data_IF_407593895287
#
_entry.id   IF_407593895287
#
_cell.length_a   1.000
_cell.length_b   1.000
_cell.length_c   1.000
_cell.angle_alpha   90.00
_cell.angle_beta   90.00
_cell.angle_gamma   90.00
#
_symmetry.space_group_name_H-M   'P 1'
#
loop_
_entity.id
_entity.type
_entity.pdbx_description
1 polymer ?
#
# COMPACT_ATOMS: atom_id res chain seq x y z
N UNK A 1 -18.27 -36.88 12.13
CA UNK A 1 -16.86 -35.70 11.21
C UNK A 1 -16.39 -35.36 11.59
N UNK A 2 -15.03 -36.09 10.93
CA UNK A 2 -13.95 -35.39 11.46
C UNK A 2 -13.45 -34.12 10.52
N UNK A 3 -13.20 -33.28 11.45
CA UNK A 3 -12.30 -31.88 11.05
C UNK A 3 -11.63 -32.16 10.46
N UNK A 4 -11.31 -31.77 9.36
CA UNK A 4 -9.74 -31.71 8.78
C UNK A 4 -9.47 -30.50 9.21
N UNK A 5 -8.29 -30.81 9.59
CA UNK A 5 -6.95 -29.25 10.30
C UNK A 5 -6.67 -28.14 9.06
N UNK A 6 -7.52 -27.11 8.90
CA UNK A 6 -6.51 -26.20 7.24
C UNK A 6 -4.91 -26.54 7.69
N UNK A 7 -4.75 -25.80 6.82
CA UNK A 7 -3.15 -26.20 6.49
C UNK A 7 -2.09 -24.61 7.83
N UNK A 8 -3.38 -23.77 8.18
CA UNK A 8 -2.93 -23.01 8.74
C UNK A 8 -2.86 -23.73 10.74
N UNK A 9 -3.94 -24.69 10.61
CA UNK A 9 -3.77 -25.13 11.87
C UNK A 9 -3.05 -26.98 11.88
N UNK A 10 -2.55 -27.34 11.30
CA UNK A 10 -1.64 -28.64 10.91
C UNK A 10 -0.46 -28.07 11.19
N UNK A 11 0.29 -26.95 10.03
CA UNK A 11 1.77 -26.38 10.38
C UNK A 11 1.80 -24.56 10.17
N UNK A 12 1.19 -24.23 11.52
CA UNK A 12 1.14 -22.91 11.68
C UNK A 12 2.77 -22.09 11.09
N UNK A 13 3.50 -22.65 11.75
CA UNK A 13 4.61 -21.50 11.46
C UNK A 13 5.38 -21.87 9.86
N UNK A 14 4.92 -23.02 9.16
CA UNK A 14 5.32 -22.75 7.86
C UNK A 14 4.33 -21.91 6.89
N UNK A 15 2.82 -22.40 7.36
CA UNK A 15 1.85 -21.53 6.92
C UNK A 15 2.07 -19.82 6.79
N UNK A 16 2.80 -19.35 7.66
CA UNK A 16 2.86 -17.55 8.34
C UNK A 16 3.74 -17.39 7.44
N UNK A 17 4.93 -18.23 7.31
CA UNK A 17 6.49 -17.97 6.68
C UNK A 17 5.91 -17.99 5.56
N UNK A 18 5.51 -19.12 4.81
CA UNK A 18 5.35 -18.92 3.42
C UNK A 18 4.21 -18.20 2.64
N UNK A 19 3.35 -17.19 3.23
CA UNK A 19 2.46 -16.55 3.38
C UNK A 19 3.05 -15.42 3.21
N UNK A 20 3.89 -14.86 4.07
CA UNK A 20 4.76 -13.36 4.52
C UNK A 20 5.99 -13.31 3.23
N UNK A 21 6.69 -14.53 2.99
CA UNK A 21 7.66 -14.22 1.42
C UNK A 21 6.33 -14.12 0.52
N UNK A 22 5.25 -14.96 0.30
CA UNK A 22 4.91 -14.54 -1.28
C UNK A 22 3.93 -13.55 -0.70
N UNK A 23 3.80 -12.64 0.14
CA UNK A 23 2.89 -11.60 -0.05
C UNK A 23 4.15 -10.12 -0.13
N UNK A 24 5.19 -10.31 0.65
CA UNK A 24 6.61 -9.42 0.03
C UNK A 24 6.92 -9.78 -1.10
N UNK A 25 6.93 -10.74 -1.91
CA UNK A 25 7.14 -11.10 -3.41
C UNK A 25 6.21 -10.23 -3.51
N UNK A 26 4.62 -10.31 -3.73
CA UNK A 26 3.63 -9.48 -4.15
C UNK A 26 3.82 -8.18 -3.85
N UNK A 27 4.36 -7.29 -3.29
CA UNK A 27 4.89 -5.90 -2.90
C UNK A 27 6.30 -5.41 -4.14
N UNK A 28 7.26 -6.58 -3.96
CA UNK A 28 8.50 -5.96 -4.42
C UNK A 28 7.71 -5.77 -6.27
N UNK A 29 6.86 -6.61 -6.49
CA UNK A 29 6.35 -6.55 -7.92
C UNK A 29 6.12 -5.46 -8.24
N UNK A 30 5.21 -4.30 -7.37
CA UNK A 30 4.94 -3.23 -7.98
C UNK A 30 6.08 -2.08 -7.33
N UNK A 31 6.34 -2.19 -5.79
CA UNK A 31 6.47 -1.38 -5.50
C UNK A 31 8.29 -0.61 -6.05
N UNK A 32 9.02 -1.75 -6.68
CA UNK A 32 10.77 -1.58 -7.56
C UNK A 32 9.77 -0.29 -8.46
N UNK A 33 9.38 -0.62 -9.30
CA UNK A 33 8.83 0.17 -10.55
C UNK A 33 8.17 1.51 -10.19
N UNK A 34 7.48 1.51 -9.21
CA UNK A 34 6.43 3.12 -8.42
C UNK A 34 7.57 3.81 -7.32
N UNK A 35 8.39 2.82 -7.37
CA UNK A 35 9.59 4.01 -6.08
C UNK A 35 10.53 4.66 -7.08
N UNK A 36 11.16 3.75 -8.13
CA UNK A 36 12.75 4.11 -8.83
C UNK A 36 12.28 3.89 -10.28
N UNK A 37 12.37 2.68 -11.04
CA UNK A 37 12.33 1.85 -12.44
C UNK A 37 11.16 3.08 -13.43
N UNK A 38 10.45 3.56 -13.24
CA UNK A 38 9.08 4.53 -14.28
C UNK A 38 9.47 5.52 -14.15
N UNK A 39 10.03 6.24 -12.74
CA UNK A 39 10.30 7.23 -12.97
C UNK A 39 11.66 7.60 -13.63
N UNK A 40 12.81 6.93 -13.54
CA UNK A 40 13.54 6.57 -14.42
C UNK A 40 13.52 6.42 -15.86
N UNK A 41 12.44 5.77 -16.37
CA UNK A 41 11.97 5.18 -17.91
C UNK A 41 11.81 6.44 -18.38
N UNK A 42 10.70 7.43 -17.13
CA UNK A 42 9.95 8.30 -17.74
C UNK A 42 11.29 9.37 -18.05
N UNK A 43 12.26 9.63 -17.24
CA UNK A 43 13.42 10.95 -18.05
C UNK A 43 13.77 10.45 -18.90
N UNK A 44 14.16 8.80 -19.50
CA UNK A 44 14.56 8.29 -21.19
C UNK A 44 13.67 8.43 -22.09
N UNK A 45 12.58 8.34 -22.30
CA UNK A 45 11.49 8.03 -22.76
C UNK A 45 10.93 9.86 -23.13
N UNK A 46 10.38 10.76 -22.13
CA UNK A 46 9.78 12.08 -22.00
C UNK A 46 10.79 12.58 -21.19
N UNK A 47 11.66 13.43 -21.86
CA UNK A 47 12.29 14.23 -20.74
C UNK A 47 11.75 15.70 -20.20
N UNK A 48 10.78 16.28 -21.48
CA UNK A 48 10.68 17.27 -21.33
C UNK A 48 8.85 17.36 -20.62
N UNK A 49 8.59 15.98 -20.49
CA UNK A 49 7.29 15.94 -19.73
C UNK A 49 6.95 14.54 -18.40
N UNK A 50 8.55 14.58 -18.09
CA UNK A 50 8.62 13.64 -17.13
C UNK A 50 7.63 12.83 -15.99
N UNK A 51 7.11 14.88 -15.33
CA UNK A 51 6.53 14.39 -14.76
C UNK A 51 4.88 14.07 -14.67
N UNK A 52 4.19 14.87 -15.44
CA UNK A 52 2.89 14.54 -16.32
C UNK A 52 2.93 13.08 -16.65
N UNK A 53 4.06 13.03 -17.58
CA UNK A 53 3.73 11.54 -18.13
C UNK A 53 3.79 10.60 -16.96
N UNK A 54 4.50 10.87 -15.84
CA UNK A 54 4.70 9.87 -14.92
C UNK A 54 3.42 9.87 -14.29
N UNK A 55 2.85 11.14 -14.04
CA UNK A 55 1.27 11.11 -13.10
C UNK A 55 0.43 10.33 -13.95
N UNK A 56 0.19 10.98 -15.43
CA UNK A 56 -0.80 9.77 -16.20
C UNK A 56 -0.39 8.43 -15.66
N UNK A 57 0.28 7.91 -16.53
CA UNK A 57 0.99 6.44 -15.86
C UNK A 57 0.42 5.83 -15.13
N UNK A 58 0.68 6.47 -13.80
CA UNK A 58 0.49 6.06 -12.05
C UNK A 58 -0.97 6.00 -12.19
N UNK A 59 -1.76 7.19 -12.28
CA UNK A 59 -3.23 7.51 -12.02
C UNK A 59 -4.04 6.19 -13.05
N UNK A 60 -3.37 6.22 -14.20
CA UNK A 60 -3.86 4.80 -14.90
C UNK A 60 -3.78 3.73 -14.59
N UNK A 61 -2.96 3.34 -13.71
CA UNK A 61 -2.38 2.36 -12.92
C UNK A 61 -3.15 1.98 -11.58
N UNK A 62 -3.10 3.33 -11.07
CA UNK A 62 -3.77 3.46 -10.00
C UNK A 62 -5.56 2.84 -9.92
N UNK A 63 -5.97 3.64 -10.99
CA UNK A 63 -7.49 3.37 -11.55
C UNK A 63 -8.03 1.74 -11.82
N UNK A 64 -6.85 1.13 -12.52
CA UNK A 64 -6.76 0.05 -12.74
C UNK A 64 -7.10 -1.34 -12.03
N UNK A 65 -5.55 -0.76 -11.02
CA UNK A 65 -5.50 -1.48 -9.75
C UNK A 65 -6.74 -1.51 -8.73
N UNK A 66 -7.58 -0.41 -8.52
CA UNK A 66 -8.90 -0.34 -8.27
C UNK A 66 -9.96 -1.36 -8.40
N UNK A 67 -10.25 -0.68 -9.70
CA UNK A 67 -11.19 -1.73 -10.44
C UNK A 67 -11.08 -2.90 -10.28
N UNK A 68 -9.72 -3.19 -10.55
CA UNK A 68 -9.16 -5.01 -10.57
C UNK A 68 -9.51 -5.43 -9.21
N UNK A 69 -9.15 -4.85 -8.03
CA UNK A 69 -9.55 -5.40 -6.64
C UNK A 69 -10.71 -5.86 -6.72
N UNK A 70 -11.87 -4.81 -6.87
CA UNK A 70 -13.15 -4.97 -6.99
C UNK A 70 -13.65 -6.08 -7.47
N UNK A 71 -12.84 -6.63 -8.85
CA UNK A 71 -13.46 -8.05 -9.90
C UNK A 71 -12.67 -8.82 -9.50
N UNK A 72 -11.64 -8.72 -8.77
CA UNK A 72 -10.96 -10.00 -8.15
C UNK A 72 -11.70 -10.66 -7.39
N UNK A 73 -12.48 -10.11 -6.07
CA UNK A 73 -13.48 -10.88 -5.14
C UNK A 73 -14.37 -11.29 -6.10
N UNK A 74 -15.08 -10.49 -6.98
CA UNK A 74 -16.14 -11.55 -7.57
C UNK A 74 -15.87 -13.01 -8.86
N UNK A 75 -14.54 -12.10 -8.96
CA UNK A 75 -13.97 -13.93 -9.93
C UNK A 75 -13.48 -14.89 -9.21
N UNK A 76 -13.23 -14.88 -7.85
CA UNK A 76 -12.79 -15.71 -7.09
C UNK A 76 -13.68 -15.86 -6.64
N UNK A 77 -14.75 -15.47 -5.91
CA UNK A 77 -15.96 -16.54 -5.67
C UNK A 77 -16.64 -17.24 -6.63
N UNK A 78 -16.59 -17.38 -7.75
CA UNK A 78 -17.25 -18.37 -8.74
C UNK A 78 -16.69 -18.75 -9.18
N UNK A 79 -16.78 -20.22 -8.74
CA UNK A 79 -16.70 -21.80 -9.16
C UNK A 79 -16.38 -21.82 -10.72
N UNK A 80 -15.34 -22.10 -10.94
CA UNK A 80 -14.54 -22.12 -12.17
C UNK A 80 -14.77 -23.93 -12.50
N UNK A 81 -14.43 -24.63 -13.00
CA UNK A 81 -14.08 -26.15 -13.32
C UNK A 81 -13.04 -26.32 -13.08
N UNK A 82 -11.55 -25.57 -12.91
CA UNK A 82 -10.55 -26.35 -12.46
C UNK A 82 -10.68 -25.89 -10.71
N UNK A 83 -11.46 -25.43 -9.75
CA UNK A 83 -11.66 -25.16 -8.58
C UNK A 83 -11.46 -26.41 -8.06
N UNK A 84 -12.02 -27.39 -8.35
CA UNK A 84 -12.87 -28.36 -7.38
C UNK A 84 -11.29 -29.16 -7.30
N UNK A 85 -9.87 -28.99 -7.50
CA UNK A 85 -8.87 -29.69 -7.55
C UNK A 85 -7.67 -28.81 -6.75
N UNK A 86 -7.46 -27.25 -6.96
CA UNK A 86 -6.81 -26.54 -6.75
C UNK A 86 -7.15 -25.46 -5.23
N UNK A 87 -8.24 -25.75 -4.86
CA UNK A 87 -9.19 -24.54 -4.08
C UNK A 87 -9.42 -22.91 -5.36
N UNK A 88 -10.22 -22.46 -4.15
CA UNK A 88 -11.07 -21.30 -5.00
C UNK A 88 -9.78 -19.90 -5.39
N UNK A 89 -9.04 -19.84 -4.24
CA UNK A 89 -7.63 -18.74 -4.61
C UNK A 89 -6.43 -18.99 -5.65
N UNK A 90 -6.04 -20.41 -4.76
CA UNK A 90 -4.99 -20.36 -5.66
C UNK A 90 -4.55 -20.34 -6.86
N UNK A 91 -5.41 -20.70 -7.94
CA UNK A 91 -5.45 -21.29 -9.54
C UNK A 91 -5.18 -19.67 -9.93
N UNK A 92 -5.80 -18.89 -9.13
CA UNK A 92 -5.80 -16.67 -9.94
C UNK A 92 -4.21 -16.70 -9.15
N UNK A 93 -3.50 -16.97 -8.12
CA UNK A 93 -2.39 -16.95 -8.16
C UNK A 93 -1.29 -17.19 -8.77
N UNK A 94 -1.44 -18.34 -9.30
CA UNK A 94 -0.64 -19.23 -9.57
C UNK A 94 -0.79 -18.79 -11.64
N UNK A 95 -1.75 -17.92 -11.97
CA UNK A 95 -2.11 -17.74 -13.42
C UNK A 95 -1.51 -16.40 -13.46
N UNK A 96 -2.01 -15.25 -12.75
CA UNK A 96 -1.27 -14.11 -12.15
C UNK A 96 -0.20 -13.77 -12.05
N UNK A 97 0.35 -14.44 -10.91
CA UNK A 97 2.42 -14.01 -11.05
C UNK A 97 3.32 -14.05 -11.91
N UNK A 98 3.09 -15.49 -12.98
CA UNK A 98 3.47 -15.44 -14.45
C UNK A 98 3.06 -14.51 -15.14
N UNK A 99 1.82 -14.07 -15.16
CA UNK A 99 1.69 -12.52 -16.32
C UNK A 99 2.25 -11.10 -15.52
N UNK A 100 2.38 -11.05 -14.28
CA UNK A 100 3.09 -10.31 -13.77
C UNK A 100 4.35 -10.12 -13.97
N UNK A 101 5.12 -10.92 -14.21
CA UNK A 101 6.82 -11.39 -14.69
C UNK A 101 7.10 -11.10 -16.13
N UNK A 102 6.26 -11.79 -16.92
CA UNK A 102 5.70 -11.31 -18.51
C UNK A 102 6.00 -9.79 -18.72
N UNK A 103 4.74 -9.46 -17.84
CA UNK A 103 4.52 -7.91 -17.88
C UNK A 103 5.45 -6.64 -17.99
N UNK A 104 6.52 -7.23 -16.48
CA UNK A 104 7.52 -6.48 -16.13
C UNK A 104 8.89 -7.00 -17.51
N UNK A 105 9.02 -7.81 -17.75
CA UNK A 105 9.95 -7.95 -18.88
C UNK A 105 9.49 -7.16 -20.06
N UNK A 106 8.37 -7.10 -20.26
CA UNK A 106 8.04 -6.49 -21.75
C UNK A 106 8.10 -5.22 -20.98
N UNK A 107 7.76 -4.40 -20.10
CA UNK A 107 8.11 -3.32 -19.61
C UNK A 107 9.28 -2.50 -19.85
N UNK A 108 10.61 -3.57 -20.06
CA UNK A 108 11.77 -2.85 -19.78
C UNK A 108 12.64 -2.85 -21.29
N UNK A 109 11.89 -3.35 -22.31
CA UNK A 109 12.23 -2.70 -23.62
C UNK A 109 11.58 -2.29 -24.32
N UNK A 110 10.21 -1.40 -24.00
CA UNK A 110 9.04 -0.82 -24.11
C UNK A 110 9.82 0.96 -24.56
N UNK A 111 10.00 1.07 -25.70
CA UNK A 111 10.48 2.56 -26.24
C UNK A 111 8.95 3.21 -26.14
N UNK A 112 7.95 3.02 -26.15
CA UNK A 112 6.80 3.91 -26.02
C UNK A 112 6.01 4.09 -24.90
N UNK A 113 5.90 5.03 -24.52
CA UNK A 113 5.26 5.49 -23.29
C UNK A 113 3.40 5.11 -23.34
N UNK A 114 3.05 5.15 -24.18
CA UNK A 114 1.72 4.43 -24.44
C UNK A 114 1.64 2.58 -24.16
N UNK A 115 2.60 2.43 -24.95
CA UNK A 115 2.52 0.76 -24.56
C UNK A 115 3.05 0.38 -23.11
N UNK A 116 3.94 1.09 -22.49
CA UNK A 116 4.55 1.01 -21.21
C UNK A 116 3.28 1.83 -20.47
N UNK A 117 2.55 2.29 -20.47
CA UNK A 117 1.60 2.74 -19.80
C UNK A 117 0.34 1.35 -20.07
N UNK A 118 -0.10 0.64 -21.11
CA UNK A 118 -0.88 -0.55 -21.20
C UNK A 118 -0.54 -1.90 -20.30
N UNK A 119 1.61 -1.59 -20.50
CA UNK A 119 1.05 -2.87 -19.61
C UNK A 119 1.82 -2.74 -18.22
N UNK A 120 1.90 -1.47 -18.13
CA UNK A 120 1.37 -0.68 -16.56
C UNK A 120 0.09 -1.13 -16.06
N UNK A 121 -0.59 -1.15 -16.73
CA UNK A 121 -1.94 -1.07 -16.36
C UNK A 121 -2.28 -2.59 -16.05
N UNK A 122 -2.25 -3.75 -17.32
CA UNK A 122 -1.77 -4.54 -17.30
C UNK A 122 -1.38 -5.60 -15.95
N UNK A 123 -0.53 -5.08 -15.93
CA UNK A 123 0.83 -5.58 -14.40
C UNK A 123 0.01 -5.31 -13.02
N UNK A 124 -0.87 -4.54 -13.10
CA UNK A 124 -1.86 -3.48 -11.92
C UNK A 124 -3.27 -4.50 -11.64
N UNK A 125 -3.54 -5.14 -13.12
CA UNK A 125 -4.28 -5.91 -12.96
C UNK A 125 -3.92 -7.46 -12.36
N UNK A 126 -3.11 -8.11 -12.58
CA UNK A 126 -2.23 -9.00 -12.29
C UNK A 126 -1.82 -9.34 -10.78
N UNK A 127 -1.10 -8.41 -10.26
CA UNK A 127 -0.65 -7.47 -8.80
C UNK A 127 -2.04 -7.68 -8.28
N UNK A 128 -3.03 -7.15 -8.72
CA UNK A 128 -4.60 -7.53 -7.66
C UNK A 128 -5.19 -8.42 -7.62
N UNK A 129 -4.65 -9.14 -8.70
CA UNK A 129 -5.05 -10.81 -8.40
C UNK A 129 -3.98 -11.85 -7.53
N UNK A 130 -3.44 -11.21 -7.73
CA UNK A 130 -2.07 -11.96 -6.70
C UNK A 130 -2.33 -11.93 -4.83
N UNK A 131 -2.73 -10.45 -4.70
CA UNK A 131 -2.87 -9.91 -3.66
C UNK A 131 -3.83 -10.20 -2.59
N UNK A 132 -5.14 -9.89 -3.46
CA UNK A 132 -6.69 -9.86 -2.81
C UNK A 132 -6.59 -11.50 -2.56
N UNK A 133 -6.02 -12.35 -3.76
CA UNK A 133 -6.32 -13.50 -3.76
C UNK A 133 -5.28 -14.07 -2.37
N UNK A 134 -4.28 -14.08 -2.22
CA UNK A 134 -3.08 -13.83 -1.07
C UNK A 134 -4.25 -13.45 0.10
N UNK A 135 -4.44 -12.03 0.11
CA UNK A 135 -5.19 -11.47 1.57
C UNK A 135 -6.64 -12.82 1.92
N UNK A 136 -7.33 -13.18 0.47
CA UNK A 136 -8.34 -14.02 1.18
C UNK A 136 -8.40 -15.05 1.83
N UNK A 137 -6.89 -15.95 1.29
CA UNK A 137 -6.88 -17.45 1.64
C UNK A 137 -6.45 -17.24 3.34
N UNK A 138 -6.14 -16.04 3.72
CA UNK A 138 -5.83 -15.98 4.92
C UNK A 138 -7.41 -15.45 5.70
N UNK A 139 -7.75 -15.07 5.72
CA UNK A 139 -9.89 -14.89 5.87
C UNK A 139 -9.99 -16.13 5.38
N UNK A 140 -9.90 -17.53 4.69
CA UNK A 140 -10.24 -18.19 4.44
C UNK A 140 -10.16 -19.59 5.61
N UNK A 141 -8.75 -19.48 5.66
CA UNK A 141 -7.98 -20.81 6.45
C UNK A 141 -7.85 -20.37 8.01
N UNK A 142 -7.63 -19.09 8.11
CA UNK A 142 -6.33 -18.50 9.40
C UNK A 142 -7.60 -18.49 10.68
N UNK A 143 -7.77 -18.80 11.91
CA UNK A 143 -8.70 -18.73 12.91
C UNK A 143 -8.47 -17.16 13.31
N UNK A 144 -9.36 -16.66 13.51
CA UNK A 144 -9.81 -15.18 14.02
C UNK A 144 -8.91 -14.32 15.08
N UNK A 145 -8.90 -15.40 16.27
CA UNK A 145 -7.44 -15.34 17.04
C UNK A 145 -6.33 -14.79 16.46
N UNK A 146 -6.23 -15.54 15.00
CA UNK A 146 -4.48 -15.43 14.80
C UNK A 146 -4.56 -14.16 13.79
N UNK A 147 -5.67 -13.29 13.24
CA UNK A 147 -6.06 -12.08 12.80
C UNK A 147 -4.49 -11.04 12.80
N UNK A 148 -4.57 -10.84 13.99
CA UNK A 148 -3.61 -10.01 14.40
C UNK A 148 -2.02 -9.89 14.06
N UNK A 149 -1.52 -10.95 14.06
CA UNK A 149 -0.35 -12.08 13.66
C UNK A 149 -0.71 -11.93 11.92
N UNK A 150 -1.55 -12.42 11.46
CA UNK A 150 -1.46 -11.90 9.80
C UNK A 150 -1.53 -10.46 9.26
N UNK A 151 -2.21 -9.14 10.22
CA UNK A 151 -2.13 -8.07 10.17
C UNK A 151 -0.36 -7.73 10.41
N UNK A 152 0.11 -8.10 11.54
CA UNK A 152 1.46 -7.81 11.37
C UNK A 152 2.42 -8.44 10.61
N UNK A 153 1.99 -9.24 10.01
CA UNK A 153 3.17 -10.09 8.96
C UNK A 153 2.71 -9.67 7.62
N UNK A 154 1.85 -9.24 7.31
CA UNK A 154 1.32 -8.10 6.15
C UNK A 154 2.08 -6.87 6.14
N UNK A 155 2.12 -5.85 7.08
CA UNK A 155 2.64 -4.19 7.53
C UNK A 155 4.25 -4.67 7.24
N UNK A 156 4.58 -6.10 8.07
CA UNK A 156 5.97 -5.75 7.91
C UNK A 156 6.51 -6.08 6.55
N UNK A 157 5.98 -6.99 5.52
CA UNK A 157 6.03 -7.82 4.30
C UNK A 157 5.86 -6.71 3.45
N UNK A 158 5.02 -5.77 3.58
CA UNK A 158 4.77 -4.76 2.88
C UNK A 158 5.49 -3.49 3.10
N UNK A 159 6.30 -2.98 3.97
CA UNK A 159 7.58 -2.05 4.47
C UNK A 159 8.94 -2.71 4.07
N UNK A 160 9.11 -3.66 4.19
CA UNK A 160 9.79 -4.43 3.65
C UNK A 160 9.83 -4.61 2.18
N UNK A 161 8.95 -4.67 1.37
CA UNK A 161 9.17 -4.67 0.25
C UNK A 161 9.23 -3.55 -0.82
N UNK A 162 8.55 -3.14 -0.18
CA UNK A 162 8.79 -1.62 -0.86
C UNK A 162 10.35 -1.24 -0.84
N UNK A 163 11.08 -1.51 0.67
CA UNK A 163 12.17 -0.96 0.59
C UNK A 163 13.18 -2.19 -0.29
N UNK A 164 12.46 -4.07 -0.26
CA UNK A 164 13.40 -4.65 -1.22
C UNK A 164 13.44 -3.92 -2.25
N UNK A 165 12.26 -3.98 -2.67
CA UNK A 165 11.87 -3.20 -4.82
C UNK A 165 12.82 -2.13 -4.91
N UNK A 166 13.06 -1.19 -4.16
CA UNK A 166 13.96 -0.12 -4.05
C UNK A 166 15.35 -0.19 -4.22
N UNK A 167 15.26 -1.14 -3.38
CA UNK A 167 16.86 -1.59 -3.10
C UNK A 167 17.34 -2.83 -4.51
N UNK A 168 16.63 -3.73 -5.09
CA UNK A 168 16.18 -3.88 -6.47
C UNK A 168 17.06 -2.92 -7.54
N UNK A 169 15.85 -1.82 -7.33
CA UNK A 169 15.89 -1.03 -8.72
C UNK A 169 17.10 -0.03 -8.61
N UNK A 170 17.31 0.12 -7.40
CA UNK A 170 19.02 0.87 -7.11
C UNK A 170 20.11 0.06 -7.88
N UNK A 171 19.96 -1.00 -7.48
CA UNK A 171 21.59 -2.13 -7.48
C UNK A 171 21.76 -2.49 -8.76
N UNK A 172 20.70 -2.22 -9.95
CA UNK A 172 20.84 -2.93 -10.95
C UNK A 172 20.61 -1.81 -12.50
N UNK A 173 21.10 -1.73 -13.36
CA UNK A 173 20.40 -1.26 -14.67
C UNK A 173 18.92 -1.46 -14.76
N UNK A 174 18.13 -0.18 -15.02
CA UNK A 174 16.83 -0.41 -15.47
C UNK A 174 16.19 -1.54 -16.04
N UNK A 175 16.68 -2.44 -16.91
CA UNK A 175 16.49 -3.43 -17.91
C UNK A 175 16.66 -4.69 -16.96
N UNK A 176 17.63 -4.80 -16.29
CA UNK A 176 17.75 -6.09 -15.26
C UNK A 176 17.04 -5.56 -13.93
N UNK A 177 16.81 -4.75 -13.63
CA UNK A 177 16.12 -4.75 -12.26
C UNK A 177 14.44 -5.06 -12.50
N UNK A 178 13.85 -4.10 -13.39
CA UNK A 178 12.36 -5.38 -13.95
C UNK A 178 12.43 -6.40 -14.38
N UNK A 179 13.33 -7.59 -15.01
CA UNK A 179 13.91 -8.83 -14.45
C UNK A 179 13.71 -9.19 -12.88
N UNK A 180 14.67 -8.64 -12.30
CA UNK A 180 14.81 -8.88 -10.78
C UNK A 180 13.83 -9.07 -10.11
N UNK A 181 12.79 -8.52 -10.29
CA UNK A 181 11.74 -7.75 -9.73
C UNK A 181 11.00 -9.04 -9.85
N UNK A 182 10.39 -9.13 -11.10
CA UNK A 182 9.91 -9.81 -11.65
C UNK A 182 10.37 -11.40 -11.16
N UNK A 183 11.43 -12.10 -11.17
CA UNK A 183 11.71 -13.28 -11.03
C UNK A 183 11.81 -13.08 -9.90
N UNK A 184 12.09 -12.29 -8.70
CA UNK A 184 12.11 -12.46 -7.14
C UNK A 184 10.67 -12.71 -7.03
N UNK A 185 9.57 -11.39 -7.47
CA UNK A 185 7.84 -11.56 -7.30
C UNK A 185 7.76 -13.50 -7.29
N UNK A 186 7.92 -13.66 -8.72
CA UNK A 186 7.72 -15.10 -9.17
C UNK A 186 7.65 -16.11 -8.03
N UNK A 187 9.08 -15.92 -7.93
CA UNK A 187 9.84 -17.41 -6.66
C UNK A 187 9.09 -17.39 -5.69
N UNK A 188 9.07 -16.30 -5.19
CA UNK A 188 8.26 -15.59 -3.64
C UNK A 188 6.84 -15.84 -3.75
N UNK A 189 6.15 -15.88 -4.98
CA UNK A 189 4.85 -16.21 -4.87
C UNK A 189 4.51 -17.66 -4.83
N UNK A 190 5.46 -18.20 -5.79
CA UNK A 190 5.55 -19.59 -6.34
C UNK A 190 5.42 -20.73 -5.18
N UNK A 191 6.63 -20.36 -4.31
CA UNK A 191 7.02 -21.51 -3.02
C UNK A 191 5.71 -21.43 -2.38
N UNK A 192 4.68 -20.49 -2.01
CA UNK A 192 3.45 -20.40 -1.76
C UNK A 192 2.54 -21.46 -1.93
N UNK A 193 2.22 -21.50 -3.44
CA UNK A 193 1.73 -22.35 -4.13
C UNK A 193 2.07 -23.71 -4.42
N UNK A 194 3.48 -23.94 -4.13
CA UNK A 194 3.86 -25.13 -4.77
C UNK A 194 3.92 -25.93 -3.32
N UNK A 195 3.55 -27.41 -3.36
CA UNK A 195 3.67 -28.29 -2.41
C UNK A 195 2.11 -27.98 -0.86
N UNK A 196 1.51 -27.48 -1.42
CA UNK A 196 0.24 -27.68 -0.95
C UNK A 196 -1.12 -28.00 -1.63
N UNK A 197 -0.84 -29.46 -2.09
CA UNK A 197 -2.02 -30.30 -2.22
C UNK A 197 -3.15 -29.80 -1.22
N UNK A 198 -4.29 -29.75 -1.84
CA UNK A 198 -5.44 -28.97 -1.26
C UNK A 198 -5.26 -28.18 0.16
N UNK A 199 -5.23 -26.36 -0.59
CA UNK A 199 -5.65 -25.47 0.09
C UNK A 199 -7.16 -25.82 0.35
N UNK A 200 -7.68 -26.16 1.02
CA UNK A 200 -8.81 -26.26 1.85
C UNK A 200 -9.75 -25.47 1.10
N UNK A 201 -10.63 -26.17 0.13
CA UNK A 201 -11.78 -25.64 -0.79
C UNK A 201 -13.17 -25.55 0.33
N UNK A 202 -12.92 -25.74 1.91
CA UNK A 202 -14.06 -25.38 2.57
C UNK A 202 -14.04 -24.35 3.43
N UNK A 203 -14.52 -23.38 2.42
CA UNK A 203 -15.13 -21.63 3.48
C UNK A 203 -15.55 -21.90 4.37
N UNK A 204 -14.90 -22.04 5.50
CA UNK A 204 -16.00 -21.80 7.11
C UNK A 204 -16.94 -20.97 6.58
N UNK A 205 -18.38 -21.68 6.97
CA UNK A 205 -19.62 -20.38 6.62
C UNK A 205 -19.36 -19.46 7.75
N UNK A 206 -19.06 -17.76 7.23
CA UNK A 206 -18.85 -17.00 7.92
C UNK A 206 -19.47 -16.99 9.16
N UNK A 207 -19.31 -17.71 10.30
CA UNK A 207 -20.49 -16.63 11.79
C UNK A 207 -20.14 -15.51 11.34
N UNK A 208 -20.94 -14.77 11.11
CA UNK A 208 -21.07 -13.07 11.58
C UNK A 208 -21.71 -13.17 12.78
N UNK A 209 -20.60 -12.90 13.42
CA UNK A 209 -20.49 -12.24 14.88
C UNK A 209 -21.83 -11.43 14.86
N UNK A 210 -22.36 -12.57 16.14
CA UNK A 210 -23.33 -11.62 17.01
C UNK A 210 -23.06 -10.87 17.54
N UNK A 211 -22.34 -9.63 17.29
CA UNK A 211 -22.04 -8.42 18.30
C UNK A 211 -22.59 -7.46 18.82
N UNK A 212 -23.89 -8.03 20.17
CA UNK A 212 -24.18 -7.02 21.00
C UNK A 212 -24.72 -6.16 20.19
N UNK A 213 -26.14 -5.44 20.09
CA UNK A 213 -26.76 -4.14 19.95
C UNK A 213 -26.00 -3.26 20.43
N UNK A 214 -24.91 -2.40 20.27
CA UNK A 214 -24.47 -1.25 20.61
C UNK A 214 -25.50 0.14 19.67
N UNK A 215 -25.23 1.09 20.25
CA UNK A 215 -26.23 2.76 19.37
C UNK A 215 -25.15 2.23 18.36
N UNK A 216 -26.75 3.12 17.55
CA UNK A 216 -26.11 3.22 15.90
C UNK A 216 -25.13 4.41 15.84
N UNK A 217 -24.09 4.77 15.57
CA UNK A 217 -23.30 5.10 15.04
C UNK A 217 -23.01 6.72 14.03
N UNK A 218 -22.63 7.73 14.73
CA UNK A 218 -22.91 9.19 13.90
C UNK A 218 -22.33 9.04 12.25
N UNK A 219 -23.46 9.09 11.10
CA UNK A 219 -22.74 8.65 9.50
C UNK A 219 -21.93 10.46 9.84
N UNK A 220 -22.14 11.82 10.46
CA UNK A 220 -20.93 11.93 10.45
C UNK A 220 -19.75 12.07 10.92
N UNK A 221 -19.51 11.60 11.78
CA UNK A 221 -18.55 10.99 12.53
C UNK A 221 -17.69 10.30 11.44
N UNK A 222 -18.78 9.36 10.69
CA UNK A 222 -17.85 8.84 9.79
C UNK A 222 -17.30 9.39 8.51
N UNK A 223 -18.14 10.24 7.61
CA UNK A 223 -18.05 11.19 6.74
C UNK A 223 -16.84 12.05 7.29
N UNK A 224 -16.85 12.18 8.86
CA UNK A 224 -15.31 12.87 8.63
C UNK A 224 -14.05 12.10 8.65
N UNK A 225 -14.55 11.42 9.62
CA UNK A 225 -12.72 9.95 9.47
C UNK A 225 -12.36 9.97 8.09
N UNK A 226 -13.61 9.46 7.01
CA UNK A 226 -13.39 9.12 5.62
C UNK A 226 -12.97 10.66 5.04
N UNK A 227 -13.35 11.37 5.05
CA UNK A 227 -12.35 12.80 4.39
C UNK A 227 -11.33 13.13 5.09
N UNK A 228 -11.10 12.95 6.19
CA UNK A 228 -9.75 12.97 6.75
C UNK A 228 -8.61 11.90 6.27
N UNK A 229 -8.87 11.02 6.51
CA UNK A 229 -8.39 9.82 6.21
C UNK A 229 -7.26 10.01 5.08
N UNK A 230 -8.50 10.54 4.12
CA UNK A 230 -8.63 10.34 2.08
C UNK A 230 -7.20 11.58 2.11
N UNK A 231 -7.87 12.48 2.95
CA UNK A 231 -6.95 14.01 2.40
C UNK A 231 -5.34 13.91 3.09
N UNK A 232 -5.37 12.91 4.15
CA UNK A 232 -3.77 12.82 4.84
C UNK A 232 -3.04 11.70 4.33
N UNK A 233 -3.74 10.59 3.43
CA UNK A 233 -3.40 9.61 2.51
C UNK A 233 -3.01 10.36 1.52
N UNK A 234 -3.52 11.07 0.72
CA UNK A 234 -3.43 11.99 -0.72
C UNK A 234 -2.17 12.78 0.22
N UNK A 235 -1.71 13.57 0.72
CA UNK A 235 -0.76 14.08 1.02
C UNK A 235 0.33 13.41 0.71
N UNK A 236 0.56 12.33 1.84
CA UNK A 236 1.30 11.58 2.35
C UNK A 236 1.92 10.81 0.90
N UNK A 237 0.94 10.58 0.35
CA UNK A 237 1.40 9.92 -1.05
C UNK A 237 1.77 10.81 -2.28
N UNK A 238 1.66 11.99 -2.31
CA UNK A 238 1.78 12.96 -3.05
C UNK A 238 2.87 13.47 -3.31
N UNK A 239 3.58 13.78 -1.47
CA UNK A 239 4.64 13.59 -0.94
C UNK A 239 6.25 13.06 -1.71
N UNK A 240 5.73 11.67 -1.36
CA UNK A 240 6.49 10.74 -1.37
C UNK A 240 6.72 10.24 -3.36
N UNK A 241 5.66 10.86 -3.71
CA UNK A 241 5.59 10.32 -5.33
C UNK A 241 6.78 10.59 -6.55
N UNK A 242 6.97 12.05 -6.25
CA UNK A 242 8.41 13.08 -7.13
C UNK A 242 9.77 13.01 -6.49
N UNK A 243 9.81 11.96 -5.24
CA UNK A 243 11.28 12.18 -4.21
C UNK A 243 12.53 11.74 -5.29
N UNK A 244 12.69 11.17 -6.36
CA UNK A 244 13.38 10.82 -7.29
C UNK A 244 14.15 12.32 -7.66
N UNK A 245 13.00 12.80 -8.52
CA UNK A 245 12.86 13.87 -9.45
C UNK A 245 13.27 15.37 -8.06
N UNK A 246 12.81 15.15 -7.77
CA UNK A 246 12.77 16.04 -6.25
C UNK A 246 14.81 16.16 -5.97
N UNK A 247 15.28 14.95 -5.78
CA UNK A 247 16.53 14.68 -5.05
C UNK A 247 17.52 15.06 -6.66
N UNK A 248 16.70 14.94 -7.23
CA UNK A 248 17.54 14.87 -8.72
C UNK A 248 17.84 16.62 -9.17
N UNK A 249 16.02 17.09 -9.06
CA UNK A 249 16.31 18.43 -10.15
C UNK A 249 16.46 19.63 -9.09
N UNK A 250 15.67 19.59 -7.74
CA UNK A 250 15.95 20.41 -6.93
C UNK A 250 17.11 20.68 -5.88
N UNK A 251 17.44 19.05 -5.17
CA UNK A 251 18.41 19.40 -4.30
C UNK A 251 20.01 19.11 -5.00
N UNK A 252 19.80 18.48 -6.11
CA UNK A 252 21.07 18.38 -7.12
C UNK A 252 21.89 17.01 -6.31
N UNK A 253 21.42 15.98 -5.76
CA UNK A 253 22.15 14.85 -5.56
C UNK A 253 23.21 14.32 -6.29
N UNK A 254 24.43 13.55 -6.20
CA UNK A 254 25.16 13.08 -7.54
C UNK A 254 24.31 11.79 -7.86
N UNK A 255 23.79 11.05 -6.53
CA UNK A 255 23.24 9.68 -7.03
C UNK A 255 21.82 9.87 -6.48
N UNK A 256 21.03 10.27 -7.03
CA UNK A 256 19.37 10.55 -6.39
C UNK A 256 18.69 9.40 -6.32
N UNK A 257 19.51 8.05 -7.13
CA UNK A 257 18.88 6.45 -6.52
C UNK A 257 19.30 5.98 -5.43
N UNK A 258 20.50 6.23 -5.45
CA UNK A 258 20.60 5.81 -3.79
C UNK A 258 20.29 6.36 -2.29
N UNK A 259 19.78 8.06 -3.10
CA UNK A 259 18.79 8.84 -2.45
C UNK A 259 17.63 8.58 -1.97
N UNK A 260 16.95 8.33 -2.48
CA UNK A 260 15.76 7.23 -2.37
C UNK A 260 15.44 6.16 -1.86
N UNK A 261 16.45 5.20 -2.07
CA UNK A 261 16.81 4.24 -1.30
C UNK A 261 17.12 4.76 0.34
N UNK A 262 17.84 5.50 0.36
CA UNK A 262 18.20 5.90 1.66
C UNK A 262 16.85 6.51 2.53
N UNK A 263 16.12 7.40 1.47
CA UNK A 263 15.41 7.80 2.36
C UNK A 263 14.04 7.24 2.54
N UNK A 264 13.47 5.70 1.70
CA UNK A 264 13.30 5.07 2.05
C UNK A 264 13.34 3.94 3.02
N UNK A 265 14.49 3.68 3.19
CA UNK A 265 14.93 2.61 4.26
C UNK A 265 14.33 3.40 5.50
N UNK A 266 14.79 4.95 5.89
CA UNK A 266 14.72 5.88 6.96
C UNK A 266 13.23 5.75 7.54
N UNK A 267 12.20 6.01 6.43
CA UNK A 267 10.95 6.30 6.78
C UNK A 267 10.63 5.02 7.36
N UNK A 268 11.28 3.79 6.26
CA UNK A 268 10.29 2.15 6.68
C UNK A 268 10.81 1.68 8.30
N UNK A 269 12.23 2.15 8.57
CA UNK A 269 12.38 1.77 10.10
C UNK A 269 11.63 2.85 10.96
N UNK A 270 11.68 3.92 10.97
CA UNK A 270 10.81 4.90 11.95
C UNK A 270 9.54 4.39 11.54
N UNK A 271 8.85 4.06 10.64
CA UNK A 271 7.31 3.68 10.29
C UNK A 271 7.37 2.57 11.39
N UNK A 272 8.06 1.73 11.04
CA UNK A 272 8.17 0.13 11.60
C UNK A 272 8.14 0.18 13.63
N UNK A 273 9.01 0.95 13.81
CA UNK A 273 9.74 1.52 15.19
C UNK A 273 8.30 2.09 15.94
N UNK A 274 7.84 2.78 15.11
CA UNK A 274 6.44 4.34 15.73
C UNK A 274 5.23 3.30 15.73
N UNK A 275 4.99 2.50 14.99
CA UNK A 275 3.64 1.75 14.84
C UNK A 275 3.47 0.55 15.90
N UNK A 276 4.50 0.29 16.00
CA UNK A 276 4.78 -0.76 17.39
C UNK A 276 4.73 -0.25 18.82
N UNK A 277 5.40 1.19 18.77
CA UNK A 277 5.32 1.44 20.30
C UNK A 277 3.67 2.45 19.84
N UNK A 278 2.97 2.98 19.07
CA UNK A 278 2.37 3.81 19.29
C UNK A 278 0.97 3.02 19.29
N UNK A 279 0.77 1.68 18.80
CA UNK A 279 -0.40 0.84 18.84
C UNK A 279 -0.01 0.61 20.44
N UNK A 280 0.30 0.33 21.35
CA UNK A 280 0.69 -0.14 22.85
C UNK A 280 0.12 0.96 23.49
N UNK A 281 0.55 2.70 23.15
CA UNK A 281 0.39 3.70 23.88
C UNK A 281 -1.03 3.76 23.80
N UNK A 282 -1.75 3.46 22.61
CA UNK A 282 -3.07 3.87 21.69
C UNK A 282 -3.80 3.30 22.68
N UNK A 283 -3.21 1.75 23.10
CA UNK A 283 -4.57 0.84 23.26
C UNK A 283 -4.40 0.97 25.22
N UNK A 284 -3.26 1.70 25.69
CA UNK A 284 -3.13 2.04 27.23
C UNK A 284 -3.96 3.38 27.00
N UNK A 285 -3.83 4.34 26.64
CA UNK A 285 -4.41 5.83 26.67
C UNK A 285 -5.74 5.64 26.36
N UNK A 286 -5.97 5.24 25.22
CA UNK A 286 -7.75 5.13 25.08
C UNK A 286 -8.21 6.08 24.12
N UNK A 287 -7.35 7.66 23.56
CA UNK A 287 -7.50 8.52 23.05
C UNK A 287 -7.08 8.14 21.87
N UNK A 288 -7.62 7.97 21.14
CA UNK A 288 -7.16 7.15 19.55
C UNK A 288 -7.15 9.00 18.60
N UNK A 289 -8.09 10.04 18.57
CA UNK A 289 -8.17 11.04 18.16
C UNK A 289 -6.83 12.13 17.81
N UNK A 290 -6.55 11.71 19.28
CA UNK A 290 -5.04 12.92 19.71
C UNK A 290 -4.14 12.38 18.79
N UNK A 291 -3.83 11.01 18.81
CA UNK A 291 -2.65 10.75 18.13
C UNK A 291 -3.04 10.62 16.84
N UNK A 292 -4.32 10.45 16.18
CA UNK A 292 -4.35 10.75 14.84
C UNK A 292 -4.00 12.80 14.48
N UNK A 293 -4.27 13.43 15.16
CA UNK A 293 -4.02 14.48 15.42
C UNK A 293 -2.67 15.02 14.65
N UNK A 294 -2.09 14.25 16.22
CA UNK A 294 -0.43 15.07 16.49
C UNK A 294 0.14 13.87 15.49
N UNK A 295 -0.03 13.26 14.54
CA UNK A 295 0.86 12.39 13.64
C UNK A 295 0.47 13.12 12.06
N UNK A 296 -0.78 13.38 11.74
CA UNK A 296 -1.29 14.68 11.19
C UNK A 296 -0.27 15.71 10.86
N UNK A 297 -0.51 16.51 12.60
CA UNK A 297 0.39 17.43 12.15
C UNK A 297 1.97 17.28 11.98
N UNK A 298 2.60 16.22 12.36
CA UNK A 298 4.05 15.81 12.17
C UNK A 298 4.17 15.67 10.56
N UNK A 299 3.09 14.58 9.61
CA UNK A 299 3.27 14.56 8.41
C UNK A 299 3.35 15.97 7.92
N UNK A 300 2.50 17.22 8.41
CA UNK A 300 2.39 18.86 7.72
C UNK A 300 3.93 18.87 8.30
N UNK A 301 4.32 18.59 9.25
CA UNK A 301 5.67 19.54 9.58
C UNK A 301 6.59 18.98 8.94
N UNK A 302 6.85 17.12 8.23
CA UNK A 302 7.85 16.79 7.73
C UNK A 302 7.74 17.23 6.37
N UNK A 303 6.57 17.32 5.66
CA UNK A 303 6.43 17.81 4.65
C UNK A 303 6.44 19.39 4.49
N UNK A 304 6.51 20.25 5.41
CA UNK A 304 6.99 21.51 5.70
C UNK A 304 8.81 21.52 5.55
N UNK A 305 9.36 20.78 6.38
CA UNK A 305 10.72 20.22 5.91
C UNK A 305 11.13 20.43 4.79
N UNK A 306 10.42 19.73 3.97
CA UNK A 306 10.94 19.72 2.25
C UNK A 306 10.80 21.04 1.51
N UNK A 307 10.25 21.54 1.97
CA UNK A 307 9.51 22.96 1.52
C UNK A 307 10.79 24.21 1.62
N UNK A 308 11.52 23.60 2.40
CA UNK A 308 12.79 24.54 3.16
C UNK A 308 14.08 23.74 2.90
N UNK A 309 14.05 22.77 2.69
CA UNK A 309 15.75 22.39 2.21
C UNK A 309 16.33 22.50 1.06
N UNK A 310 17.49 22.85 1.45
CA UNK A 310 18.80 23.07 0.57
C UNK A 310 19.82 21.71 0.22
N UNK A 311 19.67 21.09 1.34
CA UNK A 311 20.48 19.74 0.96
C UNK A 311 19.92 18.71 1.96
N UNK A 312 20.55 17.30 1.85
CA UNK A 312 20.63 16.25 2.43
C UNK A 312 20.06 15.75 3.47
N UNK A 313 21.30 16.70 4.27
CA UNK A 313 20.56 16.48 6.02
C UNK A 313 18.86 16.79 6.43
N UNK A 314 18.56 17.67 5.89
CA UNK A 314 17.03 18.10 6.38
C UNK A 314 16.23 17.28 5.50
N UNK A 315 16.20 17.33 4.32
CA UNK A 315 15.88 15.74 3.79
C UNK A 315 15.92 14.85 4.39
N UNK A 316 16.92 13.67 4.83
CA UNK A 316 16.75 13.08 5.60
C UNK A 316 15.81 13.23 6.85
N UNK A 317 16.20 14.05 8.06
CA UNK A 317 15.30 14.60 8.96
C UNK A 317 13.95 14.70 8.50
N UNK A 318 13.62 15.48 7.48
CA UNK A 318 12.09 15.25 7.15
C UNK A 318 11.71 13.57 7.02
N UNK A 319 12.43 13.05 6.28
CA UNK A 319 11.85 11.63 6.07
C UNK A 319 12.08 10.82 6.97
N UNK A 320 12.99 10.82 8.45
CA UNK A 320 12.49 10.33 10.13
C UNK A 320 11.39 11.01 10.15
N UNK A 321 11.37 12.14 10.82
CA UNK A 321 9.93 12.55 10.66
C UNK A 321 9.08 12.06 10.55
N UNK A 322 8.69 12.09 9.03
CA UNK A 322 7.30 11.70 8.27
C UNK A 322 7.42 10.13 8.41
N UNK A 323 8.60 9.70 8.40
CA UNK A 323 8.59 7.79 9.66
C UNK A 323 7.76 7.58 10.56
N UNK A 324 8.37 8.28 11.82
CA UNK A 324 7.80 8.35 12.79
C UNK A 324 6.11 8.93 13.03
N UNK A 325 5.80 9.69 11.88
CA UNK A 325 4.42 10.23 12.07
C UNK A 325 3.80 9.38 11.34
N UNK A 326 4.17 8.49 10.41
CA UNK A 326 3.32 7.79 9.58
C UNK A 326 2.90 6.46 10.04
N UNK A 327 4.42 5.88 10.98
CA UNK A 327 3.97 4.76 11.77
C UNK A 327 2.85 4.94 13.01
N UNK A 328 3.00 6.13 13.71
CA UNK A 328 1.55 6.05 14.85
C UNK A 328 0.61 6.53 14.06
N UNK A 329 0.23 7.19 12.89
CA UNK A 329 -1.03 7.33 11.90
C UNK A 329 -1.54 5.64 11.54
N UNK A 330 -0.73 5.45 10.94
CA UNK A 330 -0.97 4.22 10.25
C UNK A 330 -1.69 3.04 11.32
N UNK A 331 -0.86 2.74 12.92
CA UNK A 331 -1.15 2.05 14.10
C UNK A 331 -3.25 2.28 14.46
N UNK A 332 -3.01 3.40 14.33
CA UNK A 332 -4.15 4.10 15.20
C UNK A 332 -5.39 4.36 14.14
N UNK A 333 -5.48 4.54 13.29
CA UNK A 333 -6.26 4.83 11.60
C UNK A 333 -7.08 3.67 11.27
N UNK A 334 -6.68 2.73 11.54
CA UNK A 334 -7.23 1.52 11.11
C UNK A 334 -8.49 1.40 12.48
N UNK A 335 -7.65 1.71 13.92
CA UNK A 335 -8.85 1.56 15.17
C UNK A 335 -9.82 2.76 15.15
N UNK A 336 -9.45 3.94 14.74
CA UNK A 336 -10.50 5.01 14.82
C UNK A 336 -11.40 4.43 13.45
N UNK A 337 -10.87 4.00 12.32
CA UNK A 337 -12.08 3.22 11.28
C UNK A 337 -13.60 2.34 11.97
N UNK A 338 -12.56 1.56 12.31
CA UNK A 338 -13.74 0.57 13.73
C UNK A 338 -14.37 0.96 14.48
N UNK A 339 -14.02 2.37 15.06
CA UNK A 339 -15.23 3.08 16.00
C UNK A 339 -16.05 4.20 15.63
N UNK A 340 -15.86 4.42 14.14
CA UNK A 340 -16.54 5.50 13.57
C UNK A 340 -17.66 4.94 12.56
N UNK A 341 -17.82 3.62 12.46
CA UNK A 341 -18.77 2.40 11.29
C UNK A 341 -20.30 3.10 12.05
N UNK A 342 -20.95 3.42 11.56
CA UNK A 342 -22.43 3.80 12.09
C UNK A 342 -23.00 3.06 12.38
N UNK A 343 -22.68 1.69 11.19
CA UNK A 343 -24.35 0.95 11.19
C UNK A 343 -23.42 -0.86 11.56
N UNK A 344 -24.01 -1.58 12.54
CA UNK A 344 -23.86 -3.03 12.13
C UNK A 344 -23.63 -3.96 11.35
N UNK A 345 -25.49 -3.81 10.98
CA UNK A 345 -26.08 -4.05 9.63
C UNK A 345 -25.33 -4.31 8.47
N UNK A 346 -24.51 -3.33 7.78
CA UNK A 346 -23.46 -3.12 7.10
C UNK A 346 -22.04 -2.74 6.85
N UNK A 347 -21.74 -3.06 7.71
CA UNK A 347 -20.12 -3.06 8.38
C UNK A 347 -19.30 -3.43 7.88
N UNK A 348 -19.69 -4.12 7.02
CA UNK A 348 -18.64 -4.69 5.82
C UNK A 348 -18.73 -3.94 4.56
N UNK A 349 -19.53 -3.14 4.23
CA UNK A 349 -19.50 -2.06 3.18
C UNK A 349 -18.50 -0.91 3.51
N UNK A 350 -19.47 -0.20 4.78
CA UNK A 350 -19.17 0.27 5.45
C UNK A 350 -17.27 0.75 5.87
N UNK A 351 -16.85 -0.83 6.18
CA UNK A 351 -15.18 -0.79 5.98
C UNK A 351 -14.77 -0.72 4.96
N UNK A 352 -15.41 -1.69 3.87
CA UNK A 352 -14.91 -1.35 2.10
C UNK A 352 -14.98 -0.32 2.11
N UNK A 353 -15.75 0.51 2.16
CA UNK A 353 -15.48 2.24 1.68
C UNK A 353 -14.21 3.28 1.88
N UNK A 354 -14.05 2.37 3.45
CA UNK A 354 -13.23 3.45 4.46
C UNK A 354 -11.55 2.85 3.49
N UNK A 355 -11.68 1.78 3.43
CA UNK A 355 -10.33 0.97 2.48
C UNK A 355 -10.22 1.39 1.12
N UNK A 356 -10.99 2.19 0.64
CA UNK A 356 -11.14 2.87 -0.93
C UNK A 356 -10.37 4.30 -0.32
N UNK A 357 -10.22 5.28 0.51
CA UNK A 357 -9.93 5.69 0.81
C UNK A 357 -8.21 5.85 0.35
N UNK A 358 -7.22 4.72 0.67
CA UNK A 358 -5.93 4.46 0.15
C UNK A 358 -5.72 4.73 -1.40
N UNK A 359 -6.58 3.09 -1.64
CA UNK A 359 -6.47 3.25 -3.26
C UNK A 359 -6.94 4.55 -4.07
N UNK A 360 -8.14 5.23 -3.69
CA UNK A 360 -7.95 6.56 -4.59
C UNK A 360 -7.09 7.77 -4.09
N UNK A 361 -7.07 8.09 -2.95
CA UNK A 361 -5.85 8.74 -2.75
C UNK A 361 -4.34 8.27 -3.79
N UNK A 362 -3.86 6.80 -3.74
CA UNK A 362 -3.02 6.82 -4.28
C UNK A 362 -3.29 6.96 -6.07
N UNK A 363 -4.56 6.70 -6.43
CA UNK A 363 -4.62 6.99 -7.69
C UNK A 363 -4.49 8.35 -8.13
N UNK A 364 -4.48 9.60 -7.06
CA UNK A 364 -5.11 10.63 -7.44
C UNK A 364 -3.76 11.50 -7.00
N UNK A 365 -2.94 10.73 -6.46
CA UNK A 365 -1.66 11.72 -5.78
C UNK A 365 -0.85 12.22 -6.81
N UNK A 366 -0.38 11.38 -8.08
CA UNK A 366 0.54 11.66 -8.92
C UNK A 366 -0.48 12.69 -9.79
N UNK A 367 -1.33 12.95 -10.24
CA UNK A 367 -2.15 13.77 -10.84
C UNK A 367 -1.74 15.36 -10.02
N UNK A 368 -2.57 15.58 -8.46
CA UNK A 368 -2.03 16.12 -7.30
C UNK A 368 -0.59 16.75 -7.81
N UNK A 369 0.40 15.74 -7.88
CA UNK A 369 1.60 16.57 -7.61
C UNK A 369 2.31 16.93 -9.18
N UNK A 370 1.89 17.17 -9.88
CA UNK A 370 1.84 17.11 -11.53
C UNK A 370 1.21 18.56 -11.59
N UNK A 371 -0.23 18.80 -11.06
CA UNK A 371 -0.92 20.04 -11.17
C UNK A 371 -0.31 21.03 -10.27
N UNK A 372 0.38 20.43 -8.99
CA UNK A 372 1.22 21.28 -8.43
C UNK A 372 2.75 21.85 -9.07
N UNK A 373 3.50 20.93 -9.49
CA UNK A 373 4.76 21.42 -10.39
C UNK A 373 4.31 22.03 -11.35
N UNK A 374 2.93 22.00 -12.09
CA UNK A 374 2.82 22.93 -12.89
C UNK A 374 2.31 24.21 -13.02
N UNK A 375 2.45 24.96 -11.25
CA UNK A 375 2.40 26.02 -11.21
C UNK A 375 3.35 26.41 -9.82
N UNK A 376 3.26 25.48 -9.65
CA UNK A 376 4.64 25.82 -8.77
C UNK A 376 5.79 24.82 -8.66
N UNK A 377 7.41 25.31 -7.64
CA UNK A 377 8.32 24.42 -8.18
C UNK A 377 7.90 23.03 -6.75
N UNK A 378 9.07 22.43 -6.67
CA UNK A 378 8.91 21.04 -5.98
C UNK A 378 8.73 21.82 -4.27
N UNK A 379 9.34 22.80 -4.15
CA UNK A 379 8.93 23.50 -2.79
C UNK A 379 7.44 23.60 -1.99
N UNK A 380 6.70 24.34 -3.17
CA UNK A 380 5.35 24.72 -3.40
C UNK A 380 4.54 23.50 -3.33
N UNK A 381 4.80 22.18 -3.94
CA UNK A 381 4.11 20.70 -4.06
C UNK A 381 4.50 20.49 -2.29
N UNK A 382 5.24 20.46 -1.92
CA UNK A 382 5.72 20.05 -0.45
C UNK A 382 4.65 21.06 0.79
N UNK A 383 5.06 22.18 0.05
CA UNK A 383 4.47 23.52 1.25
C UNK A 383 2.61 22.58 1.10
N UNK A 384 1.73 22.78 -0.17
CA UNK A 384 0.71 22.28 -0.74
C UNK A 384 0.16 20.85 0.06
N UNK A 385 1.21 19.80 0.40
CA UNK A 385 1.16 18.71 0.97
C UNK A 385 0.85 18.94 2.54
N UNK A 386 1.82 20.26 2.71
CA UNK A 386 1.91 20.61 4.20
C UNK A 386 0.58 20.91 4.76
N UNK A 387 -0.02 21.80 3.94
CA UNK A 387 -1.38 22.67 3.99
C UNK A 387 -2.78 21.47 3.91
N UNK A 388 -2.15 20.49 2.86
CA UNK A 388 -3.52 19.25 3.35
C UNK A 388 -3.69 18.49 3.95
N UNK A 389 -2.24 18.34 5.06
CA UNK A 389 -2.33 17.34 5.92
C UNK A 389 -2.34 18.28 7.20
N UNK A 390 -2.77 19.35 7.54
CA UNK A 390 -3.47 20.25 8.25
C UNK A 390 -4.55 20.31 8.48
N UNK A 391 -5.21 20.71 7.14
CA UNK A 391 -6.46 20.40 6.91
C UNK A 391 -7.34 19.31 7.20
N UNK A 392 -6.59 17.91 7.22
CA UNK A 392 -7.13 16.60 7.57
C UNK A 392 -6.75 16.79 9.09
N UNK A 393 -6.10 17.09 9.73
CA UNK A 393 -6.01 17.49 11.14
C UNK A 393 -7.00 17.88 11.80
N UNK A 394 -7.63 18.89 11.06
CA UNK A 394 -8.80 19.84 11.59
C UNK A 394 -9.97 19.12 11.40
N UNK A 395 -10.20 18.09 10.58
CA UNK A 395 -11.02 17.98 10.46
C UNK A 395 -11.42 16.37 11.19
N UNK A 396 -10.63 15.97 11.95
CA UNK A 396 -10.71 14.94 12.90
C UNK A 396 -11.44 15.79 14.13
N UNK A 397 -10.87 16.95 14.46
CA UNK A 397 -11.07 17.40 15.55
C UNK A 397 -12.41 17.68 15.83
N UNK A 398 -13.70 17.93 14.89
CA UNK A 398 -15.38 17.97 15.15
C UNK A 398 -15.46 16.67 15.61
N UNK A 399 -14.47 15.20 15.29
CA UNK A 399 -15.19 14.06 15.85
C UNK A 399 -15.40 13.70 16.90
N UNK A 400 -16.69 13.61 17.54
CA UNK A 400 -16.88 12.93 18.70
C UNK A 400 -16.61 11.66 18.75
N UNK A 401 -15.44 11.00 19.44
CA UNK A 401 -15.24 9.61 19.56
C UNK A 401 -15.79 9.38 21.19
N UNK A 402 -16.63 8.33 21.37
CA UNK A 402 -17.17 7.94 22.51
C UNK A 402 -16.32 7.38 23.51
N UNK A 403 -15.17 8.33 23.89
CA UNK A 403 -14.22 8.20 24.79
C UNK A 403 -12.98 8.79 24.16
#
# INVERSE_FOLDING_TARGET
MLHTLTAAEREPKLFFWKFGIAFFGSVIAWAGPTQLLLGLQMIELRPDSKEESLALLMMLGGATAVVSSLITGYAADRSWFWVNRWGKRLPWVLLAAPLVTVGLFLMSFTPSFWVLTGLWCLVQVFVAFVTNNLMTVTADVVPQEKFGLVSGIVGATYTFGIVGGTAVATALPITQAYWAVGVISLVFIFQFAVGRGHVDSHVRPHNSLSVTVGDEGSYRNYWLVFASRFVIHLANYTSLFYLLYYLRDHIGVPDPDAGVLMLTVLYAVFTIITAIVSGNVSDRIGRRKILVVVSAFGVAAATGMMTIATGMGLVCAAAILLGISWGVFSSVDQAMVNESLPSKKNRARDVSLMSLTQGVSNMFCGGLAALALRHFDYPGMFLMCSIICIVGALMVLPVTSSK
#
